data_IF_866781944864
#
_entry.id   IF_866781944864
#
_cell.length_a   1.000
_cell.length_b   1.000
_cell.length_c   1.000
_cell.angle_alpha   90.00
_cell.angle_beta   90.00
_cell.angle_gamma   90.00
#
_symmetry.space_group_name_H-M   'P 1'
#
loop_
_entity.id
_entity.type
_entity.pdbx_description
1 polymer ?
#
# COMPACT_ATOMS: atom_id res chain seq x y z
N UNK A 1 -25.67 4.44 -9.72
CA UNK A 1 -24.42 4.43 -8.97
C UNK A 1 -23.80 3.92 -9.04
N UNK A 2 -22.93 3.61 -9.59
CA UNK A 2 -21.44 2.55 -9.25
C UNK A 2 -20.19 3.35 -10.10
N UNK A 3 -19.81 4.52 -9.74
CA UNK A 3 -18.46 5.11 -10.18
C UNK A 3 -17.51 4.55 -10.41
N UNK A 4 -17.29 4.12 -11.45
CA UNK A 4 -16.13 3.13 -11.90
C UNK A 4 -14.52 4.07 -11.10
N UNK A 5 -14.40 5.19 -11.44
CA UNK A 5 -13.30 6.08 -10.81
C UNK A 5 -13.42 5.44 -9.28
N UNK A 6 -14.25 5.11 -8.21
CA UNK A 6 -13.71 4.75 -7.10
C UNK A 6 -13.32 3.24 -6.93
N UNK A 7 -13.20 2.35 -7.90
CA UNK A 7 -13.10 1.24 -7.87
C UNK A 7 -11.16 1.10 -8.52
N UNK A 8 -10.76 0.03 -7.33
CA UNK A 8 -9.38 -0.02 -7.65
C UNK A 8 -7.91 0.90 -7.68
N UNK A 9 -8.46 2.11 -6.55
CA UNK A 9 -7.51 3.04 -6.25
C UNK A 9 -6.59 2.87 -5.12
N UNK A 10 -5.73 3.44 -5.21
CA UNK A 10 -4.33 4.07 -4.37
C UNK A 10 -4.61 5.50 -3.51
N UNK A 11 -4.77 5.68 -2.46
CA UNK A 11 -4.69 6.66 -1.97
C UNK A 11 -2.92 6.67 -1.24
N UNK A 12 -2.84 8.36 -1.20
CA UNK A 12 -1.92 8.34 -0.58
C UNK A 12 -2.03 8.93 0.92
N UNK A 13 -1.90 8.60 1.90
CA UNK A 13 -2.33 9.14 3.55
C UNK A 13 -1.56 10.15 4.21
N UNK A 14 -0.68 9.94 4.12
CA UNK A 14 0.85 10.15 5.04
C UNK A 14 1.99 9.97 4.99
N UNK A 15 2.94 10.53 5.53
CA UNK A 15 4.29 10.07 5.94
C UNK A 15 4.70 9.75 7.30
N UNK A 16 5.24 8.81 8.19
CA UNK A 16 5.01 8.66 9.16
C UNK A 16 6.42 8.13 9.73
N UNK A 17 6.70 8.66 10.75
CA UNK A 17 8.27 8.56 11.27
C UNK A 17 8.00 7.49 12.14
N UNK A 18 8.41 5.95 12.11
CA UNK A 18 8.63 5.32 13.46
C UNK A 18 10.56 5.05 13.99
N UNK A 19 10.93 5.20 14.74
CA UNK A 19 12.12 5.17 15.54
C UNK A 19 13.02 5.22 13.98
N UNK A 20 13.53 4.53 13.56
CA UNK A 20 14.92 4.43 12.53
C UNK A 20 14.02 4.31 11.41
N UNK A 21 12.68 4.27 10.97
CA UNK A 21 12.51 4.24 9.55
C UNK A 21 11.22 5.28 9.41
N UNK A 22 11.03 5.77 8.20
CA UNK A 22 10.06 6.83 7.86
C UNK A 22 9.49 6.27 6.44
N UNK A 23 7.85 6.07 6.46
CA UNK A 23 7.02 5.18 6.13
C UNK A 23 5.97 6.08 5.26
N UNK A 24 5.82 5.80 3.99
CA UNK A 24 4.78 6.03 3.41
C UNK A 24 3.64 5.61 2.95
N UNK A 25 2.41 6.07 3.29
CA UNK A 25 1.37 5.28 4.28
C UNK A 25 -0.04 5.16 2.66
N UNK A 26 -0.41 4.41 2.82
CA UNK A 26 -1.48 4.44 1.90
C UNK A 26 -2.57 3.44 1.66
N UNK A 27 -3.78 3.96 1.46
CA UNK A 27 -4.81 2.68 1.54
C UNK A 27 -5.60 2.53 -0.11
N UNK A 28 -5.52 1.20 0.05
CA UNK A 28 -6.01 0.34 -1.35
C UNK A 28 -6.95 0.34 -0.89
N UNK A 29 -8.47 0.39 -2.08
CA UNK A 29 -9.84 -0.18 -1.79
C UNK A 29 -9.63 -0.63 -3.49
N UNK A 30 -11.40 -1.41 -3.53
CA UNK A 30 -11.42 -2.28 -4.45
C UNK A 30 -12.62 -3.30 -4.37
N UNK A 31 -13.22 -3.72 -5.75
CA UNK A 31 -13.88 -4.95 -5.58
C UNK A 31 -13.53 -5.75 -7.13
N UNK A 32 -13.24 -6.84 -6.48
CA UNK A 32 -13.31 -7.97 -7.99
C UNK A 32 -13.60 -9.16 -7.52
N UNK A 33 -14.02 -9.99 -8.50
CA UNK A 33 -15.30 -10.94 -8.45
C UNK A 33 -16.20 -10.78 -7.35
N UNK A 34 -17.05 -9.68 -6.98
CA UNK A 34 -17.96 -9.73 -5.47
C UNK A 34 -17.25 -9.81 -4.13
N UNK A 35 -15.81 -9.42 -4.05
CA UNK A 35 -15.20 -9.38 -3.22
C UNK A 35 -14.75 -8.01 -2.77
N UNK A 36 -15.36 -6.91 -1.76
CA UNK A 36 -14.90 -5.47 -1.67
C UNK A 36 -13.87 -5.91 -0.70
N UNK A 37 -12.55 -5.35 -1.04
CA UNK A 37 -11.38 -5.44 -0.13
C UNK A 37 -11.06 -4.02 0.33
N UNK A 38 -10.19 -3.86 1.19
CA UNK A 38 -9.65 -2.53 1.89
C UNK A 38 -8.43 -2.98 2.70
N UNK A 39 -7.79 -2.73 2.55
CA UNK A 39 -6.47 -2.68 2.82
C UNK A 39 -5.18 -0.83 3.09
N UNK A 40 -4.06 -0.96 4.11
CA UNK A 40 -3.29 0.04 4.15
C UNK A 40 -1.55 -0.68 4.12
N UNK A 41 -1.51 0.03 3.20
CA UNK A 41 0.09 -0.43 2.56
C UNK A 41 1.00 0.40 3.67
N UNK A 42 2.23 0.29 4.07
CA UNK A 42 3.01 1.39 4.84
C UNK A 42 4.03 0.80 4.31
N UNK A 43 4.70 1.77 2.85
CA UNK A 43 6.40 1.31 2.39
C UNK A 43 7.29 2.16 3.32
N UNK A 44 8.51 1.38 3.86
CA UNK A 44 9.72 2.04 3.78
C UNK A 44 9.67 2.91 2.72
N UNK A 45 10.78 3.92 2.88
CA UNK A 45 10.93 5.14 1.93
C UNK A 45 12.21 4.54 1.62
N UNK A 46 12.81 4.03 2.18
CA UNK A 46 14.58 4.04 2.29
C UNK A 46 14.04 2.12 1.10
N UNK A 47 13.57 1.42 1.19
CA UNK A 47 13.28 0.47 0.42
C UNK A 47 12.58 0.74 -0.78
N UNK A 48 12.01 1.91 -1.24
CA UNK A 48 12.05 2.29 -2.37
C UNK A 48 12.89 3.00 -2.96
N UNK A 49 14.53 3.36 -2.62
CA UNK A 49 15.38 3.54 -2.70
C UNK A 49 14.80 5.18 -3.27
N UNK A 50 14.50 5.98 -2.18
CA UNK A 50 14.31 7.32 -2.22
C UNK A 50 14.38 8.38 -0.73
N UNK A 51 14.69 9.29 -0.73
CA UNK A 51 15.76 9.72 0.39
C UNK A 51 14.32 10.51 1.29
N UNK A 52 14.35 10.99 2.18
CA UNK A 52 13.41 11.67 3.01
C UNK A 52 13.44 13.16 2.67
N UNK A 53 14.84 13.60 2.17
CA UNK A 53 14.97 14.96 0.97
C UNK A 53 14.24 15.62 -0.62
N UNK A 54 13.68 14.28 -1.37
CA UNK A 54 13.39 13.80 -2.89
C UNK A 54 11.87 14.79 -1.99
N UNK A 55 11.36 15.53 -3.36
CA UNK A 55 10.37 16.13 -3.83
C UNK A 55 9.25 15.04 -3.18
N UNK A 56 7.84 15.21 -2.30
CA UNK A 56 7.00 14.22 -2.06
C UNK A 56 6.52 13.84 -2.84
N UNK A 57 6.12 14.32 -4.13
CA UNK A 57 5.56 13.64 -5.43
C UNK A 57 6.31 12.27 -5.96
N UNK A 58 7.36 12.27 -5.42
CA UNK A 58 8.72 11.27 -5.74
C UNK A 58 8.51 10.22 -5.15
N UNK A 59 8.55 10.46 -3.63
CA UNK A 59 8.04 9.69 -2.79
C UNK A 59 6.88 9.01 -2.73
N UNK A 60 6.07 9.40 -2.98
CA UNK A 60 4.63 9.18 -3.35
C UNK A 60 4.77 7.78 -4.65
N UNK A 61 4.99 8.23 -5.91
CA UNK A 61 4.90 7.58 -6.65
C UNK A 61 5.61 6.05 -6.92
N UNK A 62 7.26 6.47 -6.22
CA UNK A 62 7.99 5.07 -6.25
C UNK A 62 7.60 4.09 -5.21
N UNK A 63 6.77 4.50 -3.83
CA UNK A 63 6.76 4.25 -3.10
C UNK A 63 5.18 2.91 -3.21
N UNK A 64 3.89 4.24 -4.17
CA UNK A 64 2.77 3.76 -3.85
C UNK A 64 3.27 2.39 -5.09
N UNK A 65 4.49 2.30 -6.28
CA UNK A 65 4.74 1.51 -7.03
C UNK A 65 5.18 0.20 -6.36
N UNK A 66 5.94 0.37 -5.45
CA UNK A 66 6.89 -0.73 -4.92
C UNK A 66 5.55 -1.52 -4.24
N UNK A 67 4.90 -0.93 -3.06
CA UNK A 67 3.91 -1.13 -2.50
C UNK A 67 2.68 -1.86 -3.22
N UNK A 68 2.09 -1.12 -3.86
CA UNK A 68 1.06 -2.23 -5.06
C UNK A 68 1.91 -3.66 -5.36
N UNK A 69 3.23 -3.35 -6.36
CA UNK A 69 3.59 -4.88 -6.42
C UNK A 69 3.62 -5.66 -5.93
N UNK A 70 4.27 -5.59 -4.46
CA UNK A 70 4.16 -6.35 -3.51
C UNK A 70 3.31 -6.62 -3.26
N UNK A 71 2.21 -5.99 -3.06
CA UNK A 71 0.68 -6.16 -2.38
C UNK A 71 0.10 -7.25 -3.27
N UNK A 72 0.05 -7.17 -4.51
CA UNK A 72 -0.32 -8.40 -5.74
C UNK A 72 -0.02 -9.47 -5.73
N UNK A 73 1.46 -9.47 -5.17
CA UNK A 73 2.12 -10.98 -5.07
C UNK A 73 2.23 -11.61 -3.97
N UNK A 74 1.81 -10.74 -2.72
CA UNK A 74 1.45 -11.15 -1.81
C UNK A 74 0.75 -12.47 -1.40
N UNK A 75 1.55 -13.82 -1.41
CA UNK A 75 0.27 -14.96 -0.42
C UNK A 75 0.03 -14.76 0.91
N UNK A 76 -1.49 -14.30 0.96
CA UNK A 76 -1.93 -14.64 2.31
C UNK A 76 -2.30 -15.98 3.00
N UNK A 77 -2.00 -15.92 3.58
CA UNK A 77 -2.17 -17.11 4.99
C UNK A 77 -2.94 -17.17 5.87
N UNK A 78 -4.49 -18.10 5.64
CA UNK A 78 -5.10 -17.87 7.28
C UNK A 78 -4.16 -17.93 8.43
N UNK A 79 -4.59 -17.21 9.48
CA UNK A 79 -3.96 -17.07 10.94
C UNK A 79 -4.64 -18.11 11.70
N UNK A 80 -3.87 -19.27 12.41
CA UNK A 80 -4.59 -20.13 13.36
C UNK A 80 -4.69 -21.41 12.45
N UNK A 81 -5.37 -21.66 11.08
CA UNK A 81 -5.58 -22.53 10.53
C UNK A 81 -4.39 -24.29 10.08
N UNK A 82 -3.65 -23.90 10.38
CA UNK A 82 -2.54 -24.56 10.54
C UNK A 82 -2.47 -25.99 11.35
N UNK A 83 -3.43 -26.26 12.16
CA UNK A 83 -3.44 -27.23 12.70
C UNK A 83 -5.08 -28.04 12.97
N UNK A 84 -5.52 -28.29 11.73
CA UNK A 84 -6.57 -28.91 11.21
C UNK A 84 -6.06 -30.48 10.74
#
# INVERSE_FOLDING_TARGET
>A
MKDLAENNLIRFRNISKKKEAIYANFKVKGLRAGVNFSATISVDISAAEVHPGDVLEKIIEECARIGLKEFQKAEFQFEGVSSL
#
